data_IF_500871719456
#
_entry.id   IF_500871719456
#
_cell.length_a   1.000
_cell.length_b   1.000
_cell.length_c   1.000
_cell.angle_alpha   90.00
_cell.angle_beta   90.00
_cell.angle_gamma   90.00
#
_symmetry.space_group_name_H-M   'P 1'
#
loop_
_entity.id
_entity.type
_entity.pdbx_description
1 polymer ?
#
# COMPACT_ATOMS: atom_id res chain seq x y z
N UNK A 1 -2.17 -1.45 -9.56
CA UNK A 1 -1.03 -0.94 -9.91
C UNK A 1 -0.18 -1.20 -10.12
N UNK A 2 0.92 -0.88 -11.02
CA UNK A 2 2.57 -1.42 -11.10
C UNK A 2 3.21 -0.11 -10.23
N UNK A 3 4.44 -0.80 -9.88
CA UNK A 3 5.38 0.27 -8.54
C UNK A 3 5.98 1.22 -9.96
N UNK A 4 5.81 2.52 -9.07
CA UNK A 4 6.33 3.56 -9.08
C UNK A 4 7.91 3.32 -9.68
N UNK A 5 8.02 4.99 -10.27
CA UNK A 5 9.39 5.35 -9.86
C UNK A 5 9.95 5.95 -8.47
N UNK A 6 9.29 6.26 -7.62
CA UNK A 6 9.26 6.80 -6.36
C UNK A 6 9.03 5.37 -5.91
N UNK A 7 8.26 4.46 -5.49
CA UNK A 7 8.55 3.01 -4.94
C UNK A 7 10.17 2.34 -5.37
N UNK A 8 10.66 2.48 -6.49
CA UNK A 8 11.73 1.74 -6.96
C UNK A 8 12.71 2.42 -5.64
N UNK A 9 12.90 4.32 -6.24
CA UNK A 9 13.86 4.89 -5.53
C UNK A 9 13.96 4.26 -4.01
N UNK A 10 12.58 4.55 -3.32
CA UNK A 10 12.05 4.68 -1.91
C UNK A 10 13.17 3.08 -1.42
N UNK A 11 12.84 1.60 -2.38
CA UNK A 11 13.35 0.80 -2.02
C UNK A 11 14.78 0.69 -2.40
N UNK A 12 15.62 1.45 -3.09
CA UNK A 12 17.08 1.49 -3.44
C UNK A 12 17.50 2.27 -2.06
N UNK A 13 16.48 3.37 -1.09
CA UNK A 13 17.29 3.72 -0.19
C UNK A 13 16.75 2.84 1.43
N UNK A 14 16.13 2.03 1.16
CA UNK A 14 15.69 0.94 2.10
C UNK A 14 15.92 -0.29 1.93
N UNK A 15 17.22 -0.55 1.81
CA UNK A 15 17.54 -1.96 0.89
C UNK A 15 16.85 -3.29 2.08
N UNK A 16 16.97 -3.20 3.05
CA UNK A 16 16.32 -3.67 4.23
C UNK A 16 14.92 -3.88 4.29
N UNK A 17 14.33 -3.31 3.58
CA UNK A 17 12.63 -3.46 3.41
C UNK A 17 11.99 -4.21 2.35
N UNK A 18 11.42 -5.52 2.74
CA UNK A 18 10.55 -5.77 1.37
C UNK A 18 9.36 -5.08 1.14
N UNK A 19 8.52 -4.86 1.75
CA UNK A 19 7.44 -4.16 1.42
C UNK A 19 7.51 -2.58 2.18
N UNK A 20 6.75 -1.86 1.15
CA UNK A 20 6.43 -0.17 1.36
C UNK A 20 4.78 0.16 1.60
N UNK A 21 4.14 0.51 2.67
CA UNK A 21 2.94 0.89 2.86
C UNK A 21 3.54 2.37 2.40
N UNK A 22 2.45 2.93 1.27
CA UNK A 22 2.33 4.24 1.05
C UNK A 22 0.75 4.74 1.33
N UNK A 23 0.59 6.40 1.22
CA UNK A 23 -0.57 6.77 1.27
C UNK A 23 -0.74 6.98 -0.28
N UNK A 24 -2.03 6.73 -0.92
CA UNK A 24 -2.37 7.37 -2.51
C UNK A 24 -2.88 8.69 -2.42
N UNK A 25 -2.11 9.29 -3.64
CA UNK A 25 -2.51 10.76 -3.92
C UNK A 25 -4.21 10.74 -4.38
N UNK A 26 -4.69 12.10 -4.52
CA UNK A 26 -5.88 12.40 -4.83
C UNK A 26 -6.02 11.47 -6.16
N UNK A 27 -5.11 11.52 -6.90
CA UNK A 27 -5.11 11.24 -8.55
C UNK A 27 -5.29 9.55 -8.38
N UNK A 28 -4.33 8.70 -7.97
CA UNK A 28 -5.11 7.49 -7.72
C UNK A 28 -6.11 6.66 -7.20
N UNK A 29 -6.68 7.76 -5.89
CA UNK A 29 -7.80 7.28 -5.32
C UNK A 29 -9.13 7.85 -6.51
N UNK A 30 -8.62 8.60 -7.50
CA UNK A 30 -10.32 8.67 -8.34
C UNK A 30 -10.16 7.89 -9.36
N UNK A 31 -9.33 6.92 -9.32
CA UNK A 31 -8.76 5.85 -10.39
C UNK A 31 -10.13 4.46 -9.89
N UNK A 32 -10.33 4.87 -8.23
CA UNK A 32 -11.01 3.34 -7.45
C UNK A 32 -12.65 3.29 -8.15
N UNK A 33 -13.31 2.26 -8.69
CA UNK A 33 -14.01 1.85 -8.60
C UNK A 33 -14.86 1.97 -7.57
N UNK A 34 -14.63 2.36 -5.92
CA UNK A 34 -15.07 2.71 -4.90
C UNK A 34 -14.42 3.57 -4.10
N UNK A 35 -14.61 4.64 -3.71
CA UNK A 35 -13.70 5.57 -3.23
C UNK A 35 -13.59 5.02 -1.46
N UNK A 36 -12.31 5.48 -0.70
CA UNK A 36 -12.75 4.92 0.57
C UNK A 36 -13.88 5.81 1.16
N UNK A 37 -14.20 5.32 2.34
CA UNK A 37 -15.45 5.84 3.04
C UNK A 37 -14.77 7.12 3.82
N UNK A 38 -16.09 7.84 3.86
CA UNK A 38 -15.65 8.86 4.90
C UNK A 38 -15.05 8.66 6.34
N UNK A 39 -14.42 9.46 6.50
CA UNK A 39 -12.68 8.80 7.81
C UNK A 39 -12.05 8.22 7.57
N UNK A 40 -11.88 7.74 6.28
CA UNK A 40 -10.91 6.80 5.54
C UNK A 40 -9.82 7.37 4.79
N UNK A 41 -8.53 6.78 4.68
CA UNK A 41 -7.62 7.84 3.84
C UNK A 41 -7.43 6.18 2.75
N UNK A 42 -6.92 6.51 1.28
CA UNK A 42 -6.21 5.43 0.78
C UNK A 42 -5.09 5.39 0.96
N UNK A 43 -4.33 3.94 1.19
CA UNK A 43 -3.10 3.51 1.40
C UNK A 43 -3.35 2.35 0.22
N UNK A 44 -1.82 2.13 -0.03
CA UNK A 44 -1.56 0.50 -0.41
C UNK A 44 0.03 0.29 -0.15
N UNK A 45 0.14 -1.15 -0.52
CA UNK A 45 1.03 -1.72 0.17
C UNK A 45 1.67 -1.87 -1.51
N UNK A 46 3.08 -2.46 -1.50
CA UNK A 46 3.79 -2.24 -2.16
C UNK A 46 5.00 -3.63 -2.13
N UNK A 47 5.00 -4.94 -2.78
CA UNK A 47 5.77 -5.97 -2.35
C UNK A 47 7.31 -5.71 -3.28
N UNK A 48 8.24 -5.63 -3.03
CA UNK A 48 9.87 -5.44 -3.97
C UNK A 48 9.96 -6.43 -4.81
N UNK A 49 9.61 -7.90 -4.39
CA UNK A 49 10.03 -8.92 -5.23
C UNK A 49 9.64 -8.87 -6.36
N UNK A 50 8.20 -8.66 -6.61
CA UNK A 50 7.44 -8.58 -7.79
C UNK A 50 6.80 -7.18 -8.11
N UNK A 51 7.03 -6.02 -7.19
CA UNK A 51 6.08 -4.81 -7.64
C UNK A 51 4.34 -4.83 -7.64
N UNK A 52 4.18 -6.63 -7.04
CA UNK A 52 2.81 -6.45 -6.75
C UNK A 52 2.12 -5.39 -5.90
N UNK A 53 0.87 -4.97 -5.94
CA UNK A 53 0.44 -3.99 -5.12
C UNK A 53 -0.79 -4.23 -4.59
N UNK A 54 -1.54 -3.13 -3.59
CA UNK A 54 -2.55 -3.88 -3.00
C UNK A 54 -3.58 -2.63 -2.48
N UNK A 55 -4.61 -1.69 -2.73
CA UNK A 55 -4.82 -0.95 -2.68
C UNK A 55 -6.09 -1.14 -1.34
N UNK A 56 -6.29 -0.26 -0.24
CA UNK A 56 -7.07 -0.44 0.76
C UNK A 56 -7.13 0.76 1.53
N UNK A 57 -8.54 1.27 2.12
CA UNK A 57 -8.97 2.02 3.27
C UNK A 57 -8.44 2.18 4.56
N UNK A 58 -7.78 3.14 5.29
CA UNK A 58 -7.54 2.71 6.60
C UNK A 58 -7.92 3.85 7.04
N UNK A 59 -8.26 4.10 8.78
CA UNK A 59 -9.05 4.98 9.00
C UNK A 59 -7.67 5.91 9.23
N UNK A 60 -7.89 7.23 9.44
CA UNK A 60 -7.26 8.48 8.93
C UNK A 60 -6.65 8.90 10.17
N UNK A 61 -6.74 8.31 11.31
CA UNK A 61 -6.14 9.22 12.76
C UNK A 61 -5.36 7.84 13.15
N UNK A 62 -4.57 7.05 12.50
CA UNK A 62 -4.37 5.97 12.72
C UNK A 62 -2.89 6.16 12.41
N UNK A 63 -1.86 6.87 12.47
CA UNK A 63 0.17 6.61 12.40
C UNK A 63 -0.05 4.99 12.43
N UNK A 64 0.28 4.34 11.44
CA UNK A 64 0.77 2.60 12.04
C UNK A 64 2.17 2.41 11.19
N UNK A 65 3.26 2.38 11.64
CA UNK A 65 4.51 2.28 11.69
C UNK A 65 4.44 0.72 11.98
N UNK A 66 4.74 0.09 10.44
CA UNK A 66 4.51 -1.08 10.45
C UNK A 66 5.92 -1.68 9.50
N UNK A 67 6.07 -3.20 10.78
CA UNK A 67 7.03 -4.28 10.45
C UNK A 67 6.77 -4.72 9.35
N UNK A 68 7.79 -5.41 8.43
CA UNK A 68 7.17 -5.72 7.10
C UNK A 68 6.86 -7.27 7.67
N UNK A 69 6.83 -7.89 8.52
CA UNK A 69 5.88 -9.27 9.35
C UNK A 69 4.15 -8.55 9.25
N UNK A 70 4.35 -7.54 9.32
CA UNK A 70 2.75 -6.96 9.87
C UNK A 70 2.42 -6.26 8.00
N UNK A 71 2.92 -6.44 7.78
CA UNK A 71 2.97 -5.53 5.89
C UNK A 71 2.32 -6.87 4.78
N UNK A 72 3.47 -8.23 5.48
CA UNK A 72 2.83 -9.11 4.60
C UNK A 72 1.99 -9.49 4.72
N UNK A 73 1.39 -10.13 6.11
CA UNK A 73 0.35 -10.73 6.37
C UNK A 73 -0.81 -9.89 6.13
N UNK A 74 -0.98 -8.38 5.82
CA UNK A 74 -1.88 -7.62 5.78
C UNK A 74 -2.09 -8.02 4.21
N UNK A 75 -0.96 -7.60 3.27
CA UNK A 75 -1.32 -7.84 2.16
C UNK A 75 -1.83 -9.38 1.45
N UNK A 76 -1.14 -10.28 1.91
CA UNK A 76 -1.36 -11.74 1.48
C UNK A 76 -3.27 -11.64 2.16
N UNK A 77 -3.36 -10.82 3.09
CA UNK A 77 -5.01 -10.90 3.70
C UNK A 77 -5.73 -10.04 2.62
N UNK A 78 -5.58 -9.26 1.77
CA UNK A 78 -6.22 -8.03 1.31
C UNK A 78 -5.95 -9.01 -0.01
N UNK A 79 -5.40 -9.71 -0.64
CA UNK A 79 -5.52 -9.84 -2.06
C UNK A 79 -6.35 -11.23 -2.30
N UNK A 80 -5.89 -12.42 -0.89
CA UNK A 80 -7.27 -13.07 -0.53
C UNK A 80 -8.64 -12.59 -0.85
N UNK A 81 -8.92 -11.28 -0.33
CA UNK A 81 -10.10 -10.66 -0.20
C UNK A 81 -10.56 -10.12 -1.70
N UNK A 82 -10.01 -10.11 -2.53
CA UNK A 82 -9.56 -9.79 -3.98
C UNK A 82 -10.62 -11.17 -5.04
N UNK A 83 -9.81 -12.50 -4.49
CA UNK A 83 -10.25 -13.46 -5.29
C UNK A 83 -11.30 -14.00 -5.57
#
# INVERSE_FOLDING_TARGET
MLATDLDRQWFKANPGREYRQCRETLAETAEWKVPPRSGHTAWYIIRRSDSASVSYGFPSDTTWDVADEELAALFERLNEDKA
#
